data_IF_807283031771
#
_entry.id   IF_807283031771
#
_cell.length_a   1.000
_cell.length_b   1.000
_cell.length_c   1.000
_cell.angle_alpha   90.00
_cell.angle_beta   90.00
_cell.angle_gamma   90.00
#
_symmetry.space_group_name_H-M   'P 1'
#
loop_
_entity.id
_entity.type
_entity.pdbx_description
1 polymer ?
#
# COMPACT_ATOMS: atom_id res chain seq x y z
N UNK A 1 -5.83 58.19 24.31
CA UNK A 1 -5.13 57.69 24.32
C UNK A 1 -5.97 56.04 24.88
N UNK A 2 -5.81 54.79 24.34
CA UNK A 2 -6.47 53.90 24.39
C UNK A 2 -6.65 52.68 23.65
N UNK A 3 -5.19 52.47 23.33
CA UNK A 3 -4.42 50.90 22.10
C UNK A 3 -4.74 49.51 22.97
N UNK A 4 -4.64 48.76 22.57
CA UNK A 4 -4.32 47.09 22.80
C UNK A 4 -5.61 47.03 24.40
N UNK A 5 -6.10 45.84 23.37
CA UNK A 5 -6.61 44.37 23.90
C UNK A 5 -7.28 43.60 22.65
N UNK A 6 -6.84 42.48 22.28
CA UNK A 6 -7.21 40.93 21.48
C UNK A 6 -6.53 41.47 20.27
N UNK A 7 -4.95 40.76 20.52
CA UNK A 7 -4.17 40.02 19.64
C UNK A 7 -4.76 38.52 20.14
N UNK A 8 -5.53 38.16 18.92
CA UNK A 8 -5.84 36.97 18.87
C UNK A 8 -5.15 35.74 19.21
N UNK A 9 -5.52 34.70 19.91
CA UNK A 9 -5.12 33.09 20.69
C UNK A 9 -4.73 32.36 18.90
N UNK A 10 -5.28 32.52 18.25
CA UNK A 10 -5.01 32.17 16.92
C UNK A 10 -3.96 32.55 15.67
N UNK A 11 -3.31 33.90 16.14
CA UNK A 11 -1.94 34.47 16.10
C UNK A 11 -1.03 34.01 16.76
N UNK A 12 -0.93 33.95 18.67
CA UNK A 12 -0.62 33.70 19.24
C UNK A 12 0.54 32.64 19.18
N UNK A 13 -0.73 31.85 18.82
CA UNK A 13 -0.12 30.20 19.32
C UNK A 13 0.63 29.77 18.08
N UNK A 14 0.39 29.97 16.93
CA UNK A 14 1.01 29.38 15.91
C UNK A 14 2.79 29.76 15.74
N UNK A 15 2.83 31.12 16.48
CA UNK A 15 4.26 32.11 16.51
C UNK A 15 4.68 30.95 17.61
N UNK A 16 4.04 30.97 19.20
CA UNK A 16 4.69 30.22 20.27
C UNK A 16 5.14 28.98 19.34
N UNK A 17 4.37 27.83 19.04
CA UNK A 17 4.49 26.84 18.14
C UNK A 17 5.81 26.44 17.00
N UNK A 18 6.04 27.76 16.50
CA UNK A 18 6.73 27.94 15.52
C UNK A 18 8.44 28.74 16.03
N UNK A 19 8.28 29.12 17.28
CA UNK A 19 9.48 29.06 18.32
C UNK A 19 10.17 27.93 18.95
N UNK A 20 8.87 27.21 19.79
CA UNK A 20 8.99 26.05 20.46
C UNK A 20 9.60 24.44 19.39
N UNK A 21 9.58 25.06 17.87
CA UNK A 21 9.91 24.04 16.93
C UNK A 21 10.93 24.33 16.64
N UNK A 22 11.56 25.55 16.36
CA UNK A 22 12.79 25.96 15.83
C UNK A 22 13.54 25.29 17.11
N UNK A 23 13.76 25.58 18.21
CA UNK A 23 14.40 25.38 19.39
C UNK A 23 14.31 24.27 19.50
N UNK A 24 13.14 23.01 19.42
CA UNK A 24 13.60 21.91 19.61
C UNK A 24 14.71 21.62 18.12
N UNK A 25 14.39 21.66 17.46
CA UNK A 25 15.02 21.81 15.78
C UNK A 25 16.64 21.72 16.37
N UNK A 26 16.99 23.07 16.88
CA UNK A 26 18.40 23.09 16.83
C UNK A 26 19.00 22.30 17.74
N UNK A 27 18.28 22.05 19.17
CA UNK A 27 18.91 21.64 20.10
C UNK A 27 18.87 20.31 19.89
N UNK A 28 18.04 19.27 18.89
CA UNK A 28 18.25 18.41 18.01
C UNK A 28 19.33 17.83 17.27
N UNK A 29 19.76 18.84 16.80
CA UNK A 29 21.20 18.68 15.76
C UNK A 29 22.09 17.68 16.43
N UNK A 30 22.25 18.31 17.54
CA UNK A 30 23.03 17.36 18.70
C UNK A 30 23.25 16.22 18.57
N UNK A 31 21.86 15.57 19.00
CA UNK A 31 21.62 14.21 19.29
C UNK A 31 21.10 13.24 17.73
N UNK A 32 20.96 14.30 16.80
CA UNK A 32 21.02 13.82 15.22
C UNK A 32 22.21 13.81 14.65
N UNK A 33 23.13 14.62 15.10
CA UNK A 33 24.42 14.45 13.92
C UNK A 33 25.50 14.20 14.77
N UNK A 34 25.66 12.81 15.84
CA UNK A 34 26.69 12.11 17.04
C UNK A 34 28.08 11.94 15.95
N UNK A 35 28.60 12.69 14.91
CA UNK A 35 29.85 12.68 14.32
C UNK A 35 30.55 13.65 13.70
N UNK A 36 30.34 14.39 14.62
CA UNK A 36 31.92 15.48 14.11
C UNK A 36 32.75 16.22 14.85
N UNK A 37 33.27 15.75 16.07
CA UNK A 37 34.19 16.59 16.58
C UNK A 37 35.73 16.88 16.18
N UNK A 38 35.55 17.93 15.65
CA UNK A 38 37.21 18.43 15.59
C UNK A 38 37.39 18.36 13.91
N UNK A 39 37.61 20.17 13.60
CA UNK A 39 38.20 20.00 12.37
C UNK A 39 37.38 21.76 12.19
N UNK A 40 38.50 22.96 12.20
CA UNK A 40 38.38 23.89 11.12
C UNK A 40 39.44 24.01 9.99
N UNK A 41 39.03 24.83 9.09
CA UNK A 41 39.25 25.42 8.25
C UNK A 41 39.65 24.38 6.64
N UNK A 42 38.59 25.33 5.70
CA UNK A 42 38.80 25.91 4.39
C UNK A 42 38.78 25.00 3.01
N UNK A 43 38.79 25.45 2.36
CA UNK A 43 39.10 25.05 1.08
C UNK A 43 39.28 23.83 -0.46
N UNK A 44 38.04 24.27 -1.19
CA UNK A 44 38.03 23.63 -2.74
C UNK A 44 38.75 22.63 -3.33
N UNK A 45 38.40 22.27 -3.94
CA UNK A 45 38.95 21.19 -5.01
C UNK A 45 38.40 20.19 -5.86
N UNK A 46 37.51 20.22 -7.08
CA UNK A 46 37.26 19.02 -8.01
C UNK A 46 38.52 19.14 -9.07
N UNK A 47 38.99 17.84 -9.91
CA UNK A 47 38.49 16.60 -9.81
C UNK A 47 39.55 15.08 -10.29
N UNK A 48 38.69 14.54 -10.32
CA UNK A 48 38.67 13.15 -11.31
C UNK A 48 40.27 12.43 -11.55
N UNK A 49 39.97 10.94 -11.11
CA UNK A 49 40.61 9.90 -11.82
C UNK A 49 42.19 9.19 -11.63
N UNK A 50 42.27 7.45 -11.62
CA UNK A 50 43.43 6.52 -12.14
C UNK A 50 43.90 5.38 -11.57
N UNK A 51 43.88 4.54 -11.46
CA UNK A 51 44.90 3.43 -11.01
C UNK A 51 45.59 3.48 -10.39
N UNK A 52 45.95 2.67 -9.85
CA UNK A 52 46.51 0.59 -10.38
C UNK A 52 46.81 -0.45 -9.30
N UNK A 53 46.90 -1.24 -9.87
CA UNK A 53 47.36 -2.29 -8.86
C UNK A 53 48.29 -3.45 -10.25
N UNK A 54 48.73 -4.74 -9.29
CA UNK A 54 48.55 -5.68 -7.56
C UNK A 54 49.68 -6.29 -7.64
N UNK A 55 49.60 -7.22 -6.83
CA UNK A 55 50.71 -8.19 -6.16
C UNK A 55 51.22 -7.72 -4.66
N UNK A 56 52.11 -9.13 -3.59
CA UNK A 56 51.98 -10.24 -3.80
C UNK A 56 51.43 -10.91 -2.62
N UNK A 57 51.42 -12.18 -2.29
CA UNK A 57 51.78 -13.32 -2.50
C UNK A 57 52.89 -13.58 -1.56
N UNK A 58 53.27 -14.97 -1.39
CA UNK A 58 53.14 -16.29 -1.68
C UNK A 58 51.73 -16.13 -0.30
N UNK A 59 51.85 -17.59 0.19
CA UNK A 59 52.29 -19.22 0.33
C UNK A 59 51.18 -20.27 0.51
N UNK A 60 51.79 -21.71 0.03
CA UNK A 60 51.32 -22.52 0.21
C UNK A 60 52.23 -24.01 0.71
N UNK A 61 51.51 -25.04 1.36
CA UNK A 61 51.69 -26.41 0.97
C UNK A 61 51.24 -27.11 2.36
N UNK A 62 50.47 -28.62 2.32
CA UNK A 62 50.80 -29.26 1.66
C UNK A 62 49.62 -30.79 1.54
N UNK A 63 49.34 -31.54 0.64
CA UNK A 63 49.06 -32.93 0.86
C UNK A 63 47.81 -33.87 1.50
N UNK A 64 47.14 -34.04 0.30
CA UNK A 64 46.49 -35.23 -0.24
C UNK A 64 47.07 -36.69 -0.68
N UNK A 65 46.49 -37.81 -0.46
CA UNK A 65 45.46 -38.04 0.49
C UNK A 65 45.93 -39.65 0.55
N UNK A 66 45.18 -40.36 2.00
CA UNK A 66 44.26 -41.55 1.13
C UNK A 66 43.13 -42.24 2.39
N UNK A 67 42.46 -43.16 1.90
CA UNK A 67 41.24 -43.76 2.15
C UNK A 67 41.47 -44.96 3.04
N UNK A 68 41.22 -45.63 3.92
CA UNK A 68 40.89 -47.01 4.77
C UNK A 68 39.66 -47.22 5.32
N UNK A 69 38.72 -48.70 5.08
CA UNK A 69 37.58 -48.59 5.64
C UNK A 69 37.98 -48.66 7.55
N UNK A 70 36.51 -48.79 7.57
CA UNK A 70 35.63 -49.47 8.45
C UNK A 70 35.67 -49.61 9.81
N UNK A 71 34.31 -49.55 10.64
CA UNK A 71 34.73 -50.16 12.26
C UNK A 71 33.21 -50.41 12.70
N UNK A 72 32.98 -51.61 12.19
CA UNK A 72 31.52 -52.15 12.64
C UNK A 72 30.74 -51.63 13.95
N UNK A 73 29.65 -51.75 13.97
CA UNK A 73 28.64 -51.35 14.97
C UNK A 73 27.81 -52.57 14.79
N UNK A 74 27.48 -53.74 15.12
CA UNK A 74 26.44 -54.78 14.76
C UNK A 74 25.46 -54.33 16.36
N UNK A 75 24.38 -54.50 16.40
CA UNK A 75 23.27 -54.10 17.06
C UNK A 75 22.14 -55.01 16.92
N UNK A 76 21.88 -56.02 16.27
CA UNK A 76 20.99 -57.53 15.59
C UNK A 76 20.59 -57.58 16.75
N UNK A 77 19.11 -57.14 17.57
CA UNK A 77 18.22 -58.28 18.16
C UNK A 77 16.93 -58.58 17.30
N UNK A 78 16.71 -59.57 16.60
CA UNK A 78 15.94 -60.09 15.90
C UNK A 78 14.85 -60.58 16.96
N UNK A 79 13.64 -60.02 16.61
CA UNK A 79 12.23 -60.52 17.41
C UNK A 79 10.66 -60.75 16.63
N UNK A 80 11.13 -61.48 15.40
CA UNK A 80 9.73 -61.97 14.96
C UNK A 80 9.19 -62.55 15.57
N UNK A 81 7.49 -62.56 15.44
CA UNK A 81 6.47 -62.13 14.38
C UNK A 81 5.12 -61.77 14.97
N UNK A 82 4.56 -60.93 14.02
CA UNK A 82 2.89 -60.70 14.29
C UNK A 82 2.79 -59.55 13.44
N UNK A 83 2.00 -60.35 12.18
CA UNK A 83 1.76 -58.95 10.53
C UNK A 83 0.70 -58.07 10.99
N UNK A 84 0.67 -56.80 10.97
CA UNK A 84 -0.56 -56.53 9.62
C UNK A 84 0.27 -55.36 8.83
N UNK A 85 -0.31 -55.34 7.82
CA UNK A 85 0.37 -54.65 6.62
C UNK A 85 -0.51 -52.51 6.98
N UNK A 86 1.09 -52.18 7.19
CA UNK A 86 1.05 -50.75 7.23
C UNK A 86 2.50 -50.29 6.36
N UNK A 87 2.01 -49.90 5.00
CA UNK A 87 3.00 -49.18 4.52
C UNK A 87 2.66 -47.91 4.55
N UNK A 88 3.53 -47.44 6.12
CA UNK A 88 4.04 -45.99 6.03
C UNK A 88 5.16 -45.69 4.87
N UNK A 89 4.56 -45.46 3.77
CA UNK A 89 5.43 -44.39 2.89
C UNK A 89 5.89 -43.48 3.83
N UNK A 90 7.02 -43.03 4.18
CA UNK A 90 7.57 -42.18 4.54
C UNK A 90 7.49 -40.60 3.58
N UNK A 91 6.01 -40.17 3.68
CA UNK A 91 6.07 -39.15 2.61
C UNK A 91 6.51 -38.07 2.98
N UNK A 92 7.78 -38.01 2.30
CA UNK A 92 8.94 -36.84 2.54
C UNK A 92 7.97 -35.45 2.76
N UNK A 93 7.66 -34.65 3.84
CA UNK A 93 6.52 -34.07 4.28
C UNK A 93 8.12 -32.83 3.85
N UNK A 94 8.68 -32.62 2.58
CA UNK A 94 9.36 -31.14 2.33
C UNK A 94 8.27 -30.37 2.57
N UNK A 95 8.58 -29.04 3.78
CA UNK A 95 7.94 -28.01 4.00
C UNK A 95 7.77 -27.33 2.56
N UNK A 96 6.19 -26.93 1.85
CA UNK A 96 5.47 -26.26 0.99
C UNK A 96 6.13 -25.09 0.90
N UNK A 97 7.28 -24.43 0.21
CA UNK A 97 7.77 -23.16 0.30
C UNK A 97 7.59 -22.79 -0.96
N UNK A 98 7.16 -21.21 -0.57
CA UNK A 98 6.69 -20.40 -2.09
C UNK A 98 8.28 -20.07 -3.11
N UNK A 99 8.03 -20.41 -3.98
CA UNK A 99 9.29 -20.53 -5.22
C UNK A 99 8.82 -18.96 -5.77
N UNK A 100 10.54 -18.48 -6.89
CA UNK A 100 9.95 -17.26 -8.00
C UNK A 100 9.24 -17.68 -8.88
N UNK A 101 8.59 -18.84 -9.41
CA UNK A 101 7.69 -20.18 -10.00
C UNK A 101 6.40 -19.97 -9.89
N UNK A 102 6.18 -19.52 -8.54
CA UNK A 102 4.66 -19.71 -8.01
C UNK A 102 3.88 -19.18 -8.74
N UNK A 103 2.64 -19.04 -8.92
CA UNK A 103 1.69 -18.11 -9.07
C UNK A 103 0.95 -17.36 -8.26
N UNK A 104 1.26 -15.96 -8.44
CA UNK A 104 0.70 -14.84 -7.44
C UNK A 104 -0.89 -14.58 -7.67
N UNK A 105 -2.03 -15.46 -7.31
CA UNK A 105 -3.47 -14.99 -7.45
C UNK A 105 -4.01 -14.15 -6.61
N UNK A 106 -4.20 -12.59 -7.18
CA UNK A 106 -4.92 -11.81 -6.57
C UNK A 106 -6.61 -11.73 -6.92
N UNK A 107 -7.60 -12.20 -5.91
CA UNK A 107 -8.87 -12.23 -5.73
C UNK A 107 -9.18 -10.68 -5.42
N UNK A 108 -9.95 -9.44 -6.44
CA UNK A 108 -10.33 -8.74 -5.32
C UNK A 108 -11.97 -8.68 -5.43
N UNK A 109 -12.77 -9.05 -4.10
CA UNK A 109 -13.68 -8.96 -4.43
C UNK A 109 -14.69 -7.55 -3.97
N UNK A 110 -15.44 -7.29 -4.92
CA UNK A 110 -16.02 -6.13 -4.24
C UNK A 110 -17.93 -6.94 -2.86
N UNK A 111 -17.55 -6.36 -2.28
CA UNK A 111 -19.02 -7.03 -0.99
C UNK A 111 -20.29 -6.86 -1.40
N UNK A 112 -19.99 -5.19 -2.05
CA UNK A 112 -21.50 -4.71 -2.42
C UNK A 112 -22.19 -5.28 -3.65
N UNK A 113 -21.27 -5.18 -4.89
CA UNK A 113 -21.53 -5.70 -6.27
C UNK A 113 -21.75 -6.97 -6.35
N UNK A 114 -20.91 -8.02 -5.66
CA UNK A 114 -20.26 -8.65 -5.75
C UNK A 114 -19.70 -9.51 -6.86
N UNK A 115 -18.98 -8.39 -7.17
CA UNK A 115 -18.13 -8.68 -8.52
C UNK A 115 -16.64 -8.66 -7.71
N UNK A 116 -16.24 -10.12 -8.52
CA UNK A 116 -14.88 -10.37 -8.59
C UNK A 116 -14.14 -10.34 -9.68
N UNK A 117 -12.30 -9.86 -9.50
CA UNK A 117 -11.93 -9.61 -10.54
C UNK A 117 -10.52 -10.43 -9.82
N UNK A 118 -10.44 -11.63 -10.73
CA UNK A 118 -9.11 -12.29 -10.62
C UNK A 118 -8.07 -11.43 -11.36
N UNK A 119 -7.06 -11.41 -10.78
CA UNK A 119 -5.54 -11.07 -11.90
C UNK A 119 -4.26 -11.79 -11.09
N UNK A 120 -3.84 -12.17 -11.94
CA UNK A 120 -2.42 -13.05 -11.62
C UNK A 120 -1.11 -12.38 -11.99
N UNK A 121 -0.63 -12.53 -10.45
CA UNK A 121 1.08 -11.71 -10.75
C UNK A 121 1.45 -12.35 -10.53
N UNK A 122 3.23 -12.24 -10.60
CA UNK A 122 4.57 -13.05 -10.41
C UNK A 122 4.36 -12.81 -8.78
N UNK A 123 4.81 -13.99 -7.87
CA UNK A 123 5.05 -13.72 -6.54
C UNK A 123 6.07 -12.61 -6.05
N UNK A 124 5.62 -11.79 -4.91
CA UNK A 124 6.57 -10.53 -4.56
C UNK A 124 7.70 -11.30 -4.19
N UNK A 125 9.11 -10.80 -4.07
CA UNK A 125 10.12 -11.56 -3.70
C UNK A 125 10.33 -11.48 -2.29
N UNK A 126 9.58 -10.68 -1.02
CA UNK A 126 9.56 -10.79 0.30
C UNK A 126 8.50 -11.86 0.64
N UNK A 127 8.03 -12.59 -0.29
CA UNK A 127 7.28 -13.87 -0.05
C UNK A 127 8.01 -15.11 -0.17
N UNK A 128 9.24 -15.05 -1.21
CA UNK A 128 9.68 -16.10 -1.50
C UNK A 128 10.79 -16.81 -0.63
N UNK A 129 10.75 -18.34 -0.41
CA UNK A 129 11.01 -19.17 0.62
C UNK A 129 10.14 -19.29 1.49
N UNK A 130 8.89 -18.24 2.17
CA UNK A 130 8.27 -18.32 3.38
C UNK A 130 7.58 -19.76 3.29
N UNK A 131 7.18 -20.67 4.36
CA UNK A 131 6.53 -21.63 4.95
C UNK A 131 4.88 -21.34 5.01
N UNK A 132 3.66 -22.01 4.43
CA UNK A 132 2.49 -21.14 5.04
C UNK A 132 2.08 -20.77 6.37
N UNK A 133 2.67 -20.84 7.22
CA UNK A 133 2.34 -20.06 8.32
C UNK A 133 3.04 -18.95 8.20
N UNK A 134 4.48 -18.35 7.52
CA UNK A 134 5.00 -17.21 7.93
C UNK A 134 4.25 -16.51 6.58
N UNK A 135 3.45 -17.20 5.49
CA UNK A 135 3.03 -16.56 4.68
C UNK A 135 1.63 -15.66 4.92
N UNK A 136 0.82 -17.07 5.81
CA UNK A 136 -0.26 -16.35 6.79
C UNK A 136 0.04 -15.05 7.82
N UNK A 137 0.95 -15.55 8.31
CA UNK A 137 1.15 -14.26 9.14
C UNK A 137 2.01 -12.82 8.40
N UNK A 138 2.50 -13.12 7.20
CA UNK A 138 2.59 -11.89 6.23
C UNK A 138 1.06 -11.20 6.01
N UNK A 139 -0.02 -11.97 5.76
CA UNK A 139 -0.93 -11.69 5.47
C UNK A 139 -1.37 -10.60 5.96
N UNK A 140 -1.63 -11.30 7.52
CA UNK A 140 -2.26 -11.39 8.96
C UNK A 140 -1.91 -9.74 8.92
N UNK A 141 -0.70 -9.69 9.12
CA UNK A 141 0.44 -7.99 9.25
C UNK A 141 -0.19 -7.01 8.27
N UNK A 142 -0.78 -7.79 6.88
CA UNK A 142 -0.83 -6.51 5.85
C UNK A 142 -2.63 -5.98 6.18
N UNK A 143 -3.43 -7.06 7.02
CA UNK A 143 -4.88 -7.00 6.90
C UNK A 143 -4.49 -6.42 8.27
N UNK A 144 -3.94 -6.18 9.10
CA UNK A 144 -3.77 -5.08 10.48
C UNK A 144 -3.36 -3.71 9.90
N UNK A 145 -2.50 -3.62 8.83
CA UNK A 145 -1.73 -2.53 8.56
C UNK A 145 -1.73 -2.21 6.86
N UNK A 146 -2.94 -2.39 6.58
CA UNK A 146 -3.03 -2.02 4.57
C UNK A 146 -2.33 -0.66 4.21
N UNK A 147 -1.33 -0.63 3.16
CA UNK A 147 -1.21 0.85 2.94
C UNK A 147 -2.02 1.61 2.50
N UNK A 148 -1.86 2.53 2.15
CA UNK A 148 -2.82 3.94 2.08
C UNK A 148 -4.00 3.78 0.89
N UNK A 149 -3.25 3.22 -0.42
CA UNK A 149 -3.37 2.81 -1.48
C UNK A 149 -5.17 1.90 -1.24
N UNK A 150 -4.66 0.75 -0.68
CA UNK A 150 -5.93 -0.08 -0.09
C UNK A 150 -7.13 0.59 1.02
N UNK A 151 -6.63 1.33 1.50
CA UNK A 151 -7.66 1.97 2.55
C UNK A 151 -8.35 3.09 1.91
N UNK A 152 -7.84 3.72 1.03
CA UNK A 152 -8.30 5.06 -0.05
C UNK A 152 -9.42 4.42 -1.23
N UNK A 153 -9.30 2.77 -1.51
CA UNK A 153 -10.16 2.14 -1.84
C UNK A 153 -11.07 1.26 -1.37
N UNK A 154 -11.14 1.75 -0.11
CA UNK A 154 -11.94 0.63 0.74
C UNK A 154 -11.60 -0.62 1.29
N UNK A 155 -10.99 -1.07 1.18
CA UNK A 155 -10.17 -2.26 1.79
C UNK A 155 -11.39 -2.51 3.53
N UNK A 156 -11.43 -3.76 3.41
CA UNK A 156 -12.43 -4.78 4.66
C UNK A 156 -11.22 -5.64 5.04
N UNK A 157 -10.93 -6.71 4.30
CA UNK A 157 -10.47 -8.18 5.29
C UNK A 157 -9.56 -8.46 3.50
N UNK A 158 -8.48 -9.46 4.01
CA UNK A 158 -7.69 -10.27 3.90
C UNK A 158 -8.26 -12.24 3.79
N UNK A 159 -8.12 -12.89 2.86
CA UNK A 159 -8.22 -13.84 3.12
C UNK A 159 -7.27 -14.97 2.70
N UNK A 160 -6.79 -16.25 2.51
CA UNK A 160 -5.62 -16.97 1.71
C UNK A 160 -6.68 -18.11 1.26
N UNK A 161 -7.02 -18.14 0.21
CA UNK A 161 -8.23 -18.87 0.29
C UNK A 161 -7.37 -20.41 -1.02
N UNK A 162 -6.44 -19.95 -1.06
CA UNK A 162 -5.29 -21.58 -1.18
C UNK A 162 -3.85 -21.17 -0.71
N UNK A 163 -2.90 -21.57 -0.63
CA UNK A 163 -1.89 -22.13 -0.33
C UNK A 163 -0.95 -23.12 -0.77
N UNK A 164 -0.40 -23.24 -2.29
CA UNK A 164 1.13 -24.19 -2.47
C UNK A 164 2.49 -23.43 -3.26
N UNK A 165 3.00 -24.34 -3.26
CA UNK A 165 4.14 -24.17 -4.38
C UNK A 165 3.92 -23.36 -5.37
N UNK A 166 3.18 -24.30 -6.48
CA UNK A 166 3.13 -23.96 -7.53
C UNK A 166 1.71 -22.52 -7.71
N UNK A 167 1.09 -22.88 -6.83
CA UNK A 167 0.10 -21.09 -6.74
C UNK A 167 -0.55 -21.07 -5.10
N UNK A 168 -0.52 -19.71 -4.97
CA UNK A 168 -1.46 -19.07 -3.66
C UNK A 168 -2.31 -18.38 -4.61
N UNK A 169 -3.34 -18.03 -3.75
CA UNK A 169 -4.75 -17.39 -3.72
C UNK A 169 -4.55 -16.74 -2.94
N UNK A 170 -4.75 -15.12 -3.09
CA UNK A 170 -5.15 -14.31 -1.79
C UNK A 170 -6.44 -13.74 -2.43
N UNK A 171 -7.19 -13.65 -1.57
CA UNK A 171 -8.75 -12.96 -1.73
C UNK A 171 -8.73 -11.33 -0.92
N UNK A 172 -8.56 -10.18 -1.87
CA UNK A 172 -9.20 -8.79 -1.08
C UNK A 172 -10.17 -8.48 -0.73
N UNK A 173 -10.74 -8.39 0.01
CA UNK A 173 -12.48 -7.94 0.11
C UNK A 173 -12.61 -6.40 0.14
N UNK A 174 -13.17 -5.92 -0.70
CA UNK A 174 -13.13 -3.71 -0.52
C UNK A 174 -14.57 -3.69 -0.69
N UNK A 175 -15.16 -2.85 -0.05
CA UNK A 175 -16.53 -1.80 0.22
C UNK A 175 -16.11 -0.57 -0.78
N UNK A 176 -15.50 -1.05 -2.59
CA UNK A 176 -15.65 0.19 -2.82
C UNK A 176 -17.17 1.04 -2.93
N UNK A 177 -16.94 2.33 -1.89
CA UNK A 177 -17.83 3.45 -2.06
C UNK A 177 -17.75 3.99 -3.13
N UNK A 178 -18.72 3.41 -4.56
CA UNK A 178 -18.64 3.79 -5.53
C UNK A 178 -18.72 5.34 -5.73
N UNK A 179 -18.32 6.26 -5.76
CA UNK A 179 -18.60 7.67 -5.92
C UNK A 179 -19.94 7.60 -6.76
N UNK A 180 -21.34 8.15 -6.11
CA UNK A 180 -22.39 8.06 -6.52
C UNK A 180 -22.33 9.15 -7.85
N UNK A 181 -22.73 8.98 -9.21
CA UNK A 181 -22.32 9.89 -10.01
C UNK A 181 -23.41 10.55 -10.67
N UNK A 182 -24.33 10.58 -9.31
CA UNK A 182 -25.13 11.75 -9.30
C UNK A 182 -25.22 12.57 -8.40
N UNK A 183 -25.76 13.66 -9.22
CA UNK A 183 -25.50 15.22 -9.11
C UNK A 183 -27.30 15.87 -8.77
N UNK A 184 -27.11 17.18 -8.15
CA UNK A 184 -28.12 17.71 -7.73
C UNK A 184 -27.36 19.32 -8.33
N UNK A 185 -28.72 19.71 -9.37
CA UNK A 185 -28.32 21.14 -9.84
C UNK A 185 -29.36 21.94 -8.77
N UNK A 186 -28.80 23.26 -8.37
CA UNK A 186 -29.40 24.07 -7.51
C UNK A 186 -28.86 25.39 -8.17
N UNK A 187 -29.48 26.91 -7.47
CA UNK A 187 -29.41 27.98 -8.20
C UNK A 187 -28.66 28.80 -6.63
N UNK A 188 -27.86 29.53 -7.61
CA UNK A 188 -27.09 30.08 -6.66
C UNK A 188 -26.51 31.46 -7.47
N UNK A 189 -27.35 32.96 -6.96
CA UNK A 189 -26.94 34.35 -7.80
C UNK A 189 -27.52 34.37 -9.32
N UNK A 190 -28.36 33.76 -9.46
CA UNK A 190 -29.19 33.10 -10.29
C UNK A 190 -28.82 32.06 -11.62
N UNK A 191 -27.55 31.84 -11.12
CA UNK A 191 -26.56 30.65 -12.02
C UNK A 191 -27.11 29.07 -11.43
N UNK A 192 -27.20 28.11 -12.41
CA UNK A 192 -26.88 26.74 -11.54
C UNK A 192 -25.72 26.46 -11.56
N UNK A 193 -25.24 25.87 -10.22
CA UNK A 193 -24.75 25.02 -9.74
C UNK A 193 -24.81 24.01 -9.71
N UNK A 194 -24.15 22.66 -10.06
CA UNK A 194 -23.88 21.46 -9.72
C UNK A 194 -23.06 21.06 -8.70
N UNK A 195 -23.26 20.28 -8.11
CA UNK A 195 -23.46 19.70 -6.60
C UNK A 195 -23.45 17.97 -6.60
N UNK A 196 -22.50 17.76 -6.06
CA UNK A 196 -22.43 15.98 -5.40
C UNK A 196 -23.85 15.48 -4.45
N UNK A 197 -23.83 14.42 -4.89
CA UNK A 197 -24.87 13.52 -3.72
C UNK A 197 -24.85 14.23 -1.96
N UNK A 198 -23.71 14.17 -2.29
CA UNK A 198 -23.63 15.44 -0.02
C UNK A 198 -24.52 16.00 -0.09
N UNK A 199 -25.07 17.30 -1.67
CA UNK A 199 -25.28 18.78 -1.53
C UNK A 199 -24.42 19.79 -0.72
N UNK A 200 -23.10 19.52 -0.79
CA UNK A 200 -22.49 20.56 0.26
C UNK A 200 -20.61 20.57 -1.12
N UNK A 201 -20.12 20.04 -1.47
CA UNK A 201 -19.41 19.80 -2.40
C UNK A 201 -20.19 19.78 -3.29
N UNK A 202 -19.14 21.77 -4.39
CA UNK A 202 -19.51 21.89 -5.42
C UNK A 202 -18.68 21.35 -6.65
N UNK A 203 -19.37 20.62 -7.95
CA UNK A 203 -18.89 19.82 -8.59
C UNK A 203 -18.21 20.78 -9.73
N UNK A 204 -19.17 21.37 -10.21
CA UNK A 204 -19.29 22.63 -11.28
C UNK A 204 -20.16 23.85 -11.14
N UNK A 205 -19.36 25.04 -11.18
CA UNK A 205 -20.34 26.00 -11.27
C UNK A 205 -20.50 26.32 -12.72
N UNK A 206 -21.36 26.67 -12.73
CA UNK A 206 -22.30 26.73 -14.99
C UNK A 206 -22.28 27.99 -14.78
N UNK A 207 -22.10 28.42 -16.14
CA UNK A 207 -22.62 30.43 -16.41
C UNK A 207 -23.76 30.19 -16.57
N UNK A 208 -24.87 29.30 -16.73
CA UNK A 208 -26.28 28.41 -17.33
C UNK A 208 -26.90 29.47 -16.28
N UNK A 209 -27.67 30.59 -16.76
CA UNK A 209 -28.30 31.26 -15.90
C UNK A 209 -30.02 30.71 -15.90
N UNK A 210 -30.44 30.79 -14.87
CA UNK A 210 -31.67 29.89 -14.37
C UNK A 210 -32.91 30.97 -15.71
N UNK A 211 -32.91 31.76 -15.79
CA UNK A 211 -34.24 32.54 -16.46
C UNK A 211 -34.07 32.25 -17.83
N UNK A 212 -32.88 31.84 -18.37
CA UNK A 212 -32.80 31.36 -19.80
C UNK A 212 -33.79 30.09 -20.10
N UNK A 213 -33.64 28.87 -19.00
CA UNK A 213 -34.28 27.88 -18.94
C UNK A 213 -35.72 27.80 -19.06
N UNK A 214 -36.35 26.84 -19.70
CA UNK A 214 -37.98 26.82 -19.85
C UNK A 214 -38.45 26.49 -18.37
N UNK A 215 -39.52 27.48 -18.12
CA UNK A 215 -40.43 27.41 -16.55
C UNK A 215 -40.28 26.02 -16.03
N UNK A 216 -40.75 25.02 -16.49
CA UNK A 216 -40.64 23.82 -15.75
C UNK A 216 -39.58 23.26 -15.34
N UNK A 217 -38.23 23.37 -16.27
CA UNK A 217 -36.58 23.90 -15.49
C UNK A 217 -36.60 24.48 -14.32
N UNK A 218 -37.14 25.35 -14.56
CA UNK A 218 -35.98 26.50 -13.49
C UNK A 218 -37.02 26.05 -12.49
N UNK A 219 -38.22 25.51 -12.22
CA UNK A 219 -39.29 24.67 -11.04
C UNK A 219 -38.36 23.93 -10.77
N UNK A 220 -37.85 22.84 -11.46
CA UNK A 220 -37.17 21.35 -11.31
C UNK A 220 -35.87 21.59 -10.66
N UNK A 221 -35.06 22.73 -10.62
CA UNK A 221 -33.78 23.21 -10.25
C UNK A 221 -34.06 24.06 -8.95
N UNK A 222 -34.77 24.87 -8.68
CA UNK A 222 -35.51 25.51 -7.59
C UNK A 222 -36.06 24.44 -6.28
N UNK A 223 -36.16 23.15 -6.90
CA UNK A 223 -36.54 21.61 -5.94
C UNK A 223 -35.45 21.39 -5.85
N UNK A 224 -34.21 21.66 -6.14
CA UNK A 224 -33.13 20.84 -6.14
C UNK A 224 -32.68 19.43 -7.51
N UNK A 225 -33.01 19.80 -8.13
CA UNK A 225 -33.44 18.63 -9.65
C UNK A 225 -32.03 17.61 -9.29
N UNK A 226 -32.40 16.35 -9.32
CA UNK A 226 -31.40 14.96 -8.99
C UNK A 226 -31.48 14.81 -10.81
N UNK A 227 -30.08 14.38 -11.33
CA UNK A 227 -29.80 14.00 -12.00
C UNK A 227 -28.73 12.47 -12.01
N UNK A 228 -29.24 11.70 -12.52
CA UNK A 228 -28.55 10.16 -12.01
C UNK A 228 -26.95 10.24 -12.16
N UNK A 229 -26.67 10.39 -13.56
CA UNK A 229 -24.90 10.31 -14.29
C UNK A 229 -24.53 11.47 -15.16
N UNK A 230 -23.13 11.43 -15.31
CA UNK A 230 -22.52 12.46 -15.76
C UNK A 230 -22.79 12.46 -17.03
N UNK A 231 -22.94 11.10 -17.33
CA UNK A 231 -23.45 11.59 -19.11
C UNK A 231 -24.50 12.47 -19.18
N UNK A 232 -25.65 12.08 -18.65
CA UNK A 232 -26.49 13.05 -18.46
C UNK A 232 -26.91 14.32 -18.06
N UNK A 233 -25.60 14.47 -16.98
CA UNK A 233 -25.40 15.96 -16.77
C UNK A 233 -24.73 16.66 -17.90
N UNK A 234 -23.43 16.16 -18.56
CA UNK A 234 -22.96 17.01 -19.81
C UNK A 234 -24.10 16.88 -20.87
N UNK A 235 -24.79 15.59 -21.41
CA UNK A 235 -26.39 16.09 -22.35
C UNK A 235 -26.76 16.99 -21.58
N UNK A 236 -27.24 17.83 -20.43
CA UNK A 236 -28.01 18.86 -19.77
C UNK A 236 -27.34 20.32 -19.63
N UNK A 237 -26.25 19.91 -19.74
CA UNK A 237 -25.19 21.34 -19.86
C UNK A 237 -24.92 21.44 -21.40
N UNK A 238 -24.42 20.67 -22.38
CA UNK A 238 -24.45 21.11 -23.60
C UNK A 238 -25.81 22.07 -24.40
N UNK A 239 -26.88 21.39 -23.77
CA UNK A 239 -28.34 21.97 -24.72
C UNK A 239 -28.25 23.19 -24.06
N UNK A 240 -27.90 23.94 -23.04
CA UNK A 240 -28.12 25.25 -22.55
C UNK A 240 -26.71 26.04 -22.39
N UNK A 241 -25.99 25.82 -22.69
CA UNK A 241 -24.95 26.38 -22.85
C UNK A 241 -24.36 27.72 -24.04
N UNK A 242 -25.80 27.34 -24.42
CA UNK A 242 -25.32 28.52 -25.85
C UNK A 242 -25.88 29.86 -25.54
#
# INVERSE_FOLDING_TARGET
>A
MKILKGISLFVLCPLLLLGLGFYAGVESSHFFNPGEQGGESSSAGEPVSEQTVPTEQEEQESGEPESMMDDSFDYGIVSEESGEEAEAEEVLLFPETLCVDTEYVLEETDILNHTVVETIWRLPDKYVGMNREQFLQAMEVYEAFPPLTEMERGFVSLEVLAFSRERVVVQMNYKFVQPSSSFYLAVYDNNVIVYLEDMKTVYIETDIRLDTLPEKLQQDIMEMMWIENEEKLYSFLENYSS
#
